data_IF_940796578182
#
_entry.id   IF_940796578182
#
_cell.length_a   1.000
_cell.length_b   1.000
_cell.length_c   1.000
_cell.angle_alpha   90.00
_cell.angle_beta   90.00
_cell.angle_gamma   90.00
#
_symmetry.space_group_name_H-M   'P 1'
#
loop_
_entity.id
_entity.type
_entity.pdbx_description
1 polymer ?
#
# COMPACT_ATOMS: atom_id res chain seq x y z
N UNK A 1 6.81 3.82 1.15
CA UNK A 1 7.28 2.83 -0.22
C UNK A 1 6.48 1.71 0.64
N UNK A 2 7.22 0.90 1.95
CA UNK A 2 6.66 -0.22 1.98
C UNK A 2 5.22 0.18 3.09
N UNK A 3 5.15 0.63 4.16
CA UNK A 3 2.97 0.83 4.70
C UNK A 3 3.61 2.15 5.02
N UNK A 4 2.57 2.91 5.71
CA UNK A 4 2.11 4.03 6.12
C UNK A 4 3.19 4.22 7.32
N UNK A 5 3.54 5.32 7.85
CA UNK A 5 4.58 5.19 8.42
C UNK A 5 6.21 4.51 8.67
N UNK A 6 6.56 4.17 7.33
CA UNK A 6 7.86 3.23 7.42
C UNK A 6 8.45 4.38 7.18
N UNK A 7 9.97 4.42 7.84
CA UNK A 7 10.50 5.75 8.04
C UNK A 7 12.22 5.02 7.64
N UNK A 8 13.11 5.61 6.86
CA UNK A 8 14.88 5.33 7.28
C UNK A 8 15.63 6.37 8.09
N UNK A 9 16.20 5.82 9.12
CA UNK A 9 16.25 6.91 10.09
C UNK A 9 17.94 7.36 9.44
N UNK A 10 18.51 8.77 9.48
CA UNK A 10 19.93 9.18 9.42
C UNK A 10 20.14 9.66 10.95
N UNK A 11 21.42 9.29 11.16
CA UNK A 11 22.21 9.67 12.46
C UNK A 11 23.23 10.29 12.12
N UNK A 12 23.47 11.39 12.63
CA UNK A 12 24.77 12.37 12.55
C UNK A 12 25.69 11.94 14.00
N UNK A 13 26.90 11.54 13.87
CA UNK A 13 27.76 11.12 15.25
C UNK A 13 28.90 12.06 15.17
N UNK A 14 29.54 12.86 16.14
CA UNK A 14 30.72 13.55 16.02
C UNK A 14 31.64 13.10 17.02
N UNK A 15 32.50 12.62 16.77
CA UNK A 15 33.73 12.10 17.54
C UNK A 15 34.98 12.70 17.39
N UNK A 16 35.50 13.64 17.69
CA UNK A 16 36.62 14.17 18.05
C UNK A 16 36.50 15.40 16.95
N UNK A 17 36.31 15.98 16.37
CA UNK A 17 35.84 16.82 15.24
C UNK A 17 35.87 16.23 14.18
N UNK A 18 35.54 14.76 14.12
CA UNK A 18 34.94 14.03 12.62
C UNK A 18 33.28 13.31 12.98
N UNK A 19 32.69 14.26 11.98
CA UNK A 19 31.52 13.87 11.67
C UNK A 19 31.12 12.53 10.64
N UNK A 20 30.33 11.64 11.33
CA UNK A 20 30.02 10.36 10.55
C UNK A 20 28.57 10.28 10.53
N UNK A 21 27.96 9.50 9.25
CA UNK A 21 26.78 9.55 8.68
C UNK A 21 26.29 8.10 9.01
N UNK A 22 25.44 7.47 9.33
CA UNK A 22 24.99 6.45 9.46
C UNK A 22 23.24 6.38 8.99
N UNK A 23 22.97 5.47 8.19
CA UNK A 23 21.69 5.76 7.83
C UNK A 23 21.40 3.91 8.32
N UNK A 24 20.03 4.09 8.43
CA UNK A 24 19.16 2.81 8.80
C UNK A 24 18.21 2.96 7.89
N UNK A 25 17.65 1.93 7.02
CA UNK A 25 16.73 1.84 6.04
C UNK A 25 15.80 1.28 6.54
N UNK A 26 14.99 0.93 7.83
CA UNK A 26 13.94 -0.21 7.93
C UNK A 26 13.51 -0.67 6.83
N UNK A 27 12.44 -1.04 6.79
CA UNK A 27 11.50 -1.81 5.43
C UNK A 27 11.62 -0.68 4.67
N UNK A 28 11.78 -1.20 3.25
CA UNK A 28 11.87 0.29 2.75
C UNK A 28 10.82 -0.37 1.45
N UNK A 29 10.33 -1.22 1.00
CA UNK A 29 8.98 -1.48 -0.12
C UNK A 29 9.19 -1.54 -1.06
N UNK A 30 8.38 -0.81 -1.80
CA UNK A 30 8.83 -1.22 -3.75
C UNK A 30 8.16 0.15 -4.18
N UNK A 31 8.63 0.36 -4.96
CA UNK A 31 7.87 1.73 -5.82
C UNK A 31 6.97 1.67 -6.73
N UNK A 32 6.00 2.39 -6.89
CA UNK A 32 4.97 2.83 -7.53
C UNK A 32 3.52 1.59 -7.02
N UNK A 33 3.82 1.47 -5.69
CA UNK A 33 2.83 0.43 -4.53
C UNK A 33 1.34 1.75 -4.71
N UNK A 34 0.22 1.22 -4.89
CA UNK A 34 -1.20 2.06 -4.96
C UNK A 34 -1.16 2.85 -3.66
N UNK A 35 -1.69 3.76 -3.11
CA UNK A 35 -1.89 4.66 -1.98
C UNK A 35 -0.83 5.12 -1.56
N UNK A 36 0.23 4.92 -1.78
CA UNK A 36 1.46 5.39 -0.51
C UNK A 36 2.88 6.08 -1.05
N UNK A 37 3.02 7.09 -1.15
CA UNK A 37 4.18 7.30 -1.79
C UNK A 37 5.51 6.68 -1.99
N UNK A 38 6.00 6.52 -3.00
CA UNK A 38 7.53 5.91 -3.42
C UNK A 38 8.42 6.14 -2.10
N UNK A 39 9.48 5.61 -2.05
CA UNK A 39 10.48 4.99 -0.56
C UNK A 39 11.24 6.67 -0.74
N UNK A 40 11.72 7.74 -0.13
CA UNK A 40 12.66 8.39 -0.15
C UNK A 40 14.15 7.75 -0.13
N UNK A 41 14.86 8.19 -1.07
CA UNK A 41 15.88 7.90 -1.51
C UNK A 41 16.88 8.53 -0.70
N UNK A 42 18.06 7.77 0.25
CA UNK A 42 19.47 8.71 0.60
C UNK A 42 20.26 8.53 -0.24
N UNK A 43 21.07 9.41 -0.61
CA UNK A 43 21.85 9.78 -1.07
C UNK A 43 23.41 9.46 -1.12
N UNK A 44 23.46 9.87 0.66
CA UNK A 44 24.81 10.01 1.32
C UNK A 44 24.75 9.04 2.54
N UNK A 45 25.58 8.69 2.39
CA UNK A 45 26.01 8.35 3.91
C UNK A 45 27.43 7.15 4.15
N UNK A 46 27.91 7.44 5.33
CA UNK A 46 29.67 6.86 5.64
C UNK A 46 29.10 5.47 6.28
N UNK A 47 27.86 5.16 6.47
CA UNK A 47 27.60 3.49 6.82
C UNK A 47 26.03 3.07 6.54
N UNK A 48 25.98 2.07 6.30
CA UNK A 48 23.89 1.97 5.67
C UNK A 48 24.29 0.39 5.95
N UNK A 49 22.77 0.49 7.27
CA UNK A 49 22.34 -0.78 7.55
C UNK A 49 21.19 -0.77 6.79
N UNK A 50 21.19 -2.04 6.44
CA UNK A 50 19.53 -1.80 5.34
C UNK A 50 18.82 -3.56 5.44
N UNK A 51 17.77 -3.77 5.10
CA UNK A 51 17.31 -4.86 4.75
C UNK A 51 17.80 -5.16 3.85
N UNK A 52 17.47 -7.08 3.65
CA UNK A 52 18.11 -7.46 2.49
C UNK A 52 16.84 -8.97 2.41
N UNK A 53 15.51 -8.64 2.80
CA UNK A 53 14.85 -10.02 2.79
C UNK A 53 14.80 -9.96 1.52
N UNK A 54 14.68 -9.77 0.38
CA UNK A 54 15.14 -10.14 -0.78
C UNK A 54 15.96 -9.53 -1.95
N UNK A 55 17.07 -9.55 -0.99
CA UNK A 55 17.90 -9.47 -2.08
C UNK A 55 19.10 -10.45 -2.37
N UNK A 56 18.47 -11.89 -2.82
CA UNK A 56 18.73 -12.59 -3.91
C UNK A 56 17.86 -12.84 -5.06
N UNK A 57 16.76 -11.88 -5.19
CA UNK A 57 16.06 -12.28 -6.32
C UNK A 57 15.24 -11.13 -6.84
N UNK A 58 14.84 -11.19 -8.13
CA UNK A 58 14.40 -9.77 -8.76
C UNK A 58 12.52 -10.27 -8.29
N UNK A 59 11.68 -9.54 -7.78
CA UNK A 59 10.38 -9.38 -8.61
C UNK A 59 10.32 -9.23 -10.12
N UNK A 60 8.97 -9.86 -10.24
CA UNK A 60 8.92 -10.00 -11.95
C UNK A 60 7.82 -8.36 -12.23
N UNK A 61 7.44 -8.12 -12.98
CA UNK A 61 6.44 -7.22 -13.60
C UNK A 61 5.26 -7.33 -12.47
N UNK A 62 5.08 -6.64 -12.07
CA UNK A 62 3.69 -6.57 -11.11
C UNK A 62 2.17 -6.64 -12.10
N UNK A 63 1.47 -7.19 -12.32
CA UNK A 63 0.41 -7.19 -13.13
C UNK A 63 -0.65 -6.13 -12.64
N UNK A 64 -1.67 -5.51 -13.46
CA UNK A 64 -2.93 -4.91 -13.16
C UNK A 64 -3.67 -5.62 -11.91
N UNK A 65 -3.35 -5.58 -10.47
CA UNK A 65 -4.01 -6.61 -9.34
C UNK A 65 -5.71 -6.13 -9.12
N UNK A 66 -6.24 -5.29 -9.96
CA UNK A 66 -7.60 -5.07 -10.18
C UNK A 66 -7.92 -5.97 -11.06
N UNK A 67 -7.62 -5.93 -12.47
CA UNK A 67 -7.83 -7.23 -12.90
C UNK A 67 -7.65 -8.53 -12.90
N UNK A 68 -6.43 -8.43 -11.95
CA UNK A 68 -6.23 -10.05 -11.65
C UNK A 68 -7.32 -10.23 -10.81
N UNK A 69 -7.65 -9.59 -9.90
CA UNK A 69 -9.07 -9.80 -8.73
C UNK A 69 -10.00 -10.22 -9.19
N UNK A 70 -10.36 -8.86 -10.32
CA UNK A 70 -11.62 -8.98 -10.99
C UNK A 70 -11.90 -10.45 -11.44
N UNK A 71 -10.70 -11.23 -12.33
CA UNK A 71 -11.50 -12.47 -12.62
C UNK A 71 -11.46 -13.49 -11.44
N UNK A 72 -10.56 -13.20 -10.88
CA UNK A 72 -10.86 -14.10 -9.41
C UNK A 72 -12.17 -14.24 -8.91
N UNK A 73 -13.36 -12.54 -8.49
CA UNK A 73 -13.89 -12.77 -8.36
C UNK A 73 -15.15 -13.07 -8.88
N UNK A 74 -14.91 -12.82 -10.24
CA UNK A 74 -16.31 -12.92 -11.64
C UNK A 74 -16.03 -14.85 -11.69
N UNK A 75 -15.01 -15.42 -11.35
CA UNK A 75 -14.92 -17.23 -11.18
C UNK A 75 -15.85 -17.74 -10.15
N UNK A 76 -15.34 -16.90 -8.52
CA UNK A 76 -16.30 -16.92 -7.47
C UNK A 76 -17.50 -16.65 -7.62
N UNK A 77 -17.98 -16.00 -8.44
CA UNK A 77 -19.43 -15.22 -8.54
C UNK A 77 -19.98 -15.99 -9.27
N UNK A 78 -19.79 -16.38 -9.83
CA UNK A 78 -20.20 -17.53 -11.44
C UNK A 78 -20.27 -18.98 -10.56
N UNK A 79 -20.04 -18.94 -9.45
CA UNK A 79 -20.00 -20.71 -8.77
C UNK A 79 -21.29 -19.98 -7.58
N UNK A 80 -21.59 -19.50 -7.34
CA UNK A 80 -22.45 -18.12 -6.09
C UNK A 80 -21.27 -18.71 -5.07
N UNK A 81 -20.08 -18.64 -4.92
CA UNK A 81 -19.52 -18.53 -4.10
C UNK A 81 -19.09 -16.97 -3.41
N UNK A 82 -18.50 -17.01 -2.31
CA UNK A 82 -17.91 -15.52 -1.21
C UNK A 82 -16.18 -15.98 -1.18
N UNK A 83 -15.71 -14.96 -1.88
CA UNK A 83 -14.33 -14.42 -1.59
C UNK A 83 -13.85 -14.01 -0.74
N UNK A 84 -12.80 -15.18 0.39
CA UNK A 84 -12.17 -14.73 1.73
C UNK A 84 -11.03 -14.24 0.87
N UNK A 85 -10.41 -13.59 1.72
CA UNK A 85 -9.23 -12.27 1.26
C UNK A 85 -8.42 -12.44 3.04
N UNK A 86 -7.09 -13.13 3.20
CA UNK A 86 -7.03 -13.16 4.37
C UNK A 86 -5.81 -11.78 3.89
N UNK A 87 -5.87 -10.80 5.12
CA UNK A 87 -4.86 -9.77 4.55
C UNK A 87 -4.78 -9.01 6.17
N UNK A 88 -3.08 -8.67 6.01
CA UNK A 88 -2.73 -7.90 7.64
C UNK A 88 -3.93 -6.85 7.40
N UNK A 89 -4.01 -6.31 8.89
CA UNK A 89 -5.03 -5.23 9.46
C UNK A 89 -4.41 -3.36 8.40
N UNK A 90 -3.09 -3.25 8.67
CA UNK A 90 -2.03 -2.78 8.04
C UNK A 90 -1.59 -2.51 6.64
N UNK A 91 -1.86 -1.88 5.65
CA UNK A 91 -1.42 -2.13 4.33
C UNK A 91 -2.06 -2.82 3.80
N UNK A 92 -2.29 -3.93 3.69
CA UNK A 92 -2.56 -5.28 2.84
C UNK A 92 -4.16 -4.96 2.70
N UNK A 93 -5.24 -4.71 3.81
CA UNK A 93 -6.00 -4.54 3.79
C UNK A 93 -6.61 -3.23 3.09
N UNK A 94 -6.05 -1.87 3.35
CA UNK A 94 -6.29 -0.52 2.09
C UNK A 94 -5.72 -1.11 0.95
N UNK A 95 -5.24 -1.74 0.74
CA UNK A 95 -4.63 -2.30 -0.78
C UNK A 95 -5.89 -2.53 -1.44
N UNK A 96 -6.09 -3.94 -0.53
CA UNK A 96 -7.34 -4.26 -1.26
C UNK A 96 -8.86 -3.52 -1.34
N UNK A 97 -9.11 -2.48 -0.33
CA UNK A 97 -9.82 -2.02 -0.61
C UNK A 97 -9.68 -0.95 -1.84
N UNK A 98 -8.40 -0.31 -2.30
CA UNK A 98 -8.35 0.49 -3.23
C UNK A 98 -8.65 -0.71 -4.53
N UNK A 99 -8.17 -1.66 -4.92
CA UNK A 99 -8.54 -2.33 -5.95
C UNK A 99 -9.45 -2.55 -5.65
N UNK A 100 -10.39 -2.91 -4.72
CA UNK A 100 -12.23 -3.58 -5.18
C UNK A 100 -12.90 -2.17 -5.63
N UNK A 101 -12.41 -0.36 -4.60
CA UNK A 101 -13.03 0.58 -5.39
C UNK A 101 -12.57 0.37 -7.50
N UNK A 102 -11.63 0.32 -7.31
CA UNK A 102 -11.03 0.01 -8.85
C UNK A 102 -12.20 -0.91 -9.79
N UNK A 103 -12.34 -1.82 -9.27
CA UNK A 103 -12.70 -2.96 -10.00
C UNK A 103 -14.44 -2.47 -9.79
N UNK A 104 -14.95 -1.70 -9.68
CA UNK A 104 -16.47 -0.97 -9.03
C UNK A 104 -16.73 0.29 -9.85
N UNK A 105 -15.58 1.22 -9.72
CA UNK A 105 -15.83 2.31 -10.71
C UNK A 105 -15.18 2.33 -12.00
N UNK A 106 -14.09 0.98 -12.18
CA UNK A 106 -13.70 0.87 -14.06
C UNK A 106 -14.84 -0.47 -14.54
N UNK A 107 -16.15 -0.35 -13.56
CA UNK A 107 -16.82 -1.61 -14.08
C UNK A 107 -16.48 -3.04 -14.61
N UNK A 108 -15.64 -3.43 -13.98
CA UNK A 108 -15.00 -4.46 -14.06
C UNK A 108 -15.76 -5.61 -14.16
N UNK A 109 -17.06 -5.71 -12.97
CA UNK A 109 -18.19 -6.61 -12.71
C UNK A 109 -19.28 -6.43 -12.52
N UNK A 110 -19.55 -5.37 -13.50
CA UNK A 110 -21.12 -5.06 -13.76
C UNK A 110 -22.03 -6.10 -13.63
N UNK A 111 -21.51 -7.45 -14.51
CA UNK A 111 -22.71 -8.02 -14.54
C UNK A 111 -23.09 -8.89 -12.84
N UNK A 112 -22.27 -8.73 -11.99
CA UNK A 112 -22.29 -9.18 -10.31
C UNK A 112 -22.57 -7.99 -9.49
N UNK A 113 -23.01 -7.14 -9.78
CA UNK A 113 -23.80 -6.08 -8.77
C UNK A 113 -25.20 -5.88 -8.65
N UNK A 114 -25.40 -5.61 -7.70
CA UNK A 114 -24.25 -5.54 -6.36
C UNK A 114 -23.48 -6.24 -5.73
N UNK A 115 -22.97 -6.01 -5.80
CA UNK A 115 -21.57 -7.10 -4.75
C UNK A 115 -21.03 -6.19 -3.12
N UNK A 116 -21.63 -6.97 -2.20
CA UNK A 116 -21.35 -6.45 -0.70
C UNK A 116 -19.26 -6.78 -0.50
N UNK A 117 -18.50 -5.55 -0.02
CA UNK A 117 -17.60 -6.01 1.12
C UNK A 117 -17.41 -6.03 2.32
N UNK A 118 -17.07 -6.62 2.85
CA UNK A 118 -17.25 -6.73 4.14
C UNK A 118 -15.76 -6.88 4.92
N UNK A 119 -15.11 -6.03 6.03
CA UNK A 119 -13.96 -6.04 6.84
C UNK A 119 -14.04 -6.48 8.48
N UNK A 120 -13.92 -7.50 8.07
CA UNK A 120 -14.16 -8.08 9.34
C UNK A 120 -12.83 -8.76 10.42
N UNK A 121 -12.59 -6.87 10.82
CA UNK A 121 -11.33 -6.70 11.64
C UNK A 121 -11.41 -5.62 12.05
N UNK A 122 -11.69 -5.36 14.01
CA UNK A 122 -11.89 -3.98 14.13
C UNK A 122 -9.65 -3.02 14.29
N UNK A 123 -9.48 -4.15 14.29
CA UNK A 123 -8.11 -3.63 13.98
C UNK A 123 -7.42 -2.58 12.82
N UNK A 124 -8.11 -3.46 11.49
CA UNK A 124 -8.05 -3.19 10.19
C UNK A 124 -8.94 -1.68 9.60
N UNK A 125 -10.12 -1.67 10.70
CA UNK A 125 -11.06 -0.35 10.33
C UNK A 125 -10.52 0.90 11.30
N UNK A 126 -9.78 0.61 12.68
CA UNK A 126 -8.54 1.34 12.61
C UNK A 126 -7.44 2.21 11.94
N UNK A 127 -7.26 1.24 11.57
CA UNK A 127 -5.92 1.47 10.88
C UNK A 127 -6.20 2.41 9.41
N UNK A 128 -7.51 2.10 8.99
CA UNK A 128 -8.21 2.65 7.32
C UNK A 128 -8.22 3.47 8.13
N UNK A 129 -8.72 4.08 9.16
CA UNK A 129 -8.97 5.50 9.81
C UNK A 129 -7.99 6.31 9.96
N UNK A 130 -6.90 5.66 10.54
CA UNK A 130 -5.76 6.34 10.47
C UNK A 130 -5.15 6.88 9.12
N UNK A 131 -4.72 5.93 7.68
CA UNK A 131 -4.37 6.28 6.86
C UNK A 131 -5.24 7.34 6.13
N UNK A 132 -6.57 7.45 6.55
CA UNK A 132 -7.54 8.65 5.95
C UNK A 132 -7.01 9.96 6.98
N UNK A 133 -6.62 9.87 7.87
CA UNK A 133 -6.27 11.26 8.77
C UNK A 133 -5.05 11.63 8.29
N UNK A 134 -4.25 10.93 7.97
CA UNK A 134 -2.66 11.14 7.43
C UNK A 134 -2.45 10.96 5.88
N UNK A 135 -3.54 11.38 5.11
CA UNK A 135 -3.11 11.23 3.60
C UNK A 135 -2.98 12.19 2.86
N UNK A 136 -2.81 13.51 3.06
CA UNK A 136 -2.00 14.49 3.02
C UNK A 136 -0.61 14.53 2.89
N UNK A 137 0.00 13.66 4.11
CA UNK A 137 1.84 13.24 4.42
C UNK A 137 1.83 12.05 3.64
N UNK A 138 1.04 11.38 3.34
CA UNK A 138 1.72 9.63 3.20
C UNK A 138 0.93 9.07 1.52
N UNK A 139 -0.43 10.10 1.02
CA UNK A 139 -0.74 9.31 -0.33
C UNK A 139 0.32 9.82 -1.41
N UNK A 140 -0.01 8.91 -2.32
CA UNK A 140 0.51 9.20 -3.70
C UNK A 140 -0.03 10.19 -4.18
N UNK A 141 0.10 10.53 -5.72
CA UNK A 141 -0.84 11.90 -6.70
C UNK A 141 -1.93 11.18 -6.80
N UNK A 142 -1.78 10.17 -7.03
CA UNK A 142 -3.17 9.19 -7.66
C UNK A 142 -4.48 9.20 -6.95
N UNK A 143 -4.11 8.50 -5.66
CA UNK A 143 -4.78 8.80 -4.37
C UNK A 143 -5.33 10.34 -3.79
N UNK A 144 -4.42 11.09 -4.33
CA UNK A 144 -4.80 12.23 -3.80
C UNK A 144 -5.59 12.75 -5.26
N UNK A 145 -5.29 13.16 -5.98
CA UNK A 145 -6.32 12.70 -7.22
C UNK A 145 -7.70 12.52 -7.21
N UNK A 146 -8.11 11.30 -6.60
CA UNK A 146 -9.34 10.94 -5.76
C UNK A 146 -9.76 11.73 -4.98
N UNK A 147 -9.29 12.15 -4.18
CA UNK A 147 -9.83 12.70 -3.14
C UNK A 147 -9.97 14.36 -3.35
N UNK A 148 -8.93 14.97 -4.34
CA UNK A 148 -9.33 16.10 -4.81
C UNK A 148 -10.86 16.25 -5.72
N UNK A 149 -11.40 14.94 -6.10
CA UNK A 149 -12.29 14.62 -6.65
C UNK A 149 -13.63 13.90 -6.06
N UNK A 150 -13.16 14.74 -4.49
CA UNK A 150 -14.34 14.10 -3.41
C UNK A 150 -14.51 12.22 -3.57
N UNK A 151 -13.70 12.01 -3.64
CA UNK A 151 -13.85 10.06 -4.08
C UNK A 151 -12.84 9.84 -2.74
N UNK A 152 -13.22 8.60 -1.99
CA UNK A 152 -12.14 8.20 -0.60
C UNK A 152 -11.28 7.25 -1.50
N UNK A 153 -9.90 6.91 -1.71
CA UNK A 153 -9.56 5.64 -2.38
C UNK A 153 -9.70 4.51 -1.97
N UNK A 154 -10.13 4.29 -0.43
CA UNK A 154 -10.20 3.08 0.82
C UNK A 154 -11.41 2.75 0.82
N UNK A 155 -12.51 3.44 0.74
CA UNK A 155 -13.77 3.69 0.72
C UNK A 155 -14.68 2.88 -0.34
N UNK A 156 -15.23 1.41 0.17
CA UNK A 156 -15.96 0.81 -0.68
C UNK A 156 -17.54 1.36 -1.03
N UNK A 157 -17.66 2.16 -2.27
CA UNK A 157 -18.82 2.98 -2.21
C UNK A 157 -20.11 1.97 -2.76
#
# INVERSE_FOLDING_TARGET
>A
GHLLGSSSIEMWITEKGEECKIVFSGDIGNNNRPLIRDPQYIKEADYVVMESTYGDRLHGTPPDYAVELAKVLKDTFTRGGNLVIPAFYVGRTQEMLYFLRRIKTEHLLDEFEPFEVYVDSPLANEATTIFSEHKYDCFDEEAMELINKGITPISFP
#
